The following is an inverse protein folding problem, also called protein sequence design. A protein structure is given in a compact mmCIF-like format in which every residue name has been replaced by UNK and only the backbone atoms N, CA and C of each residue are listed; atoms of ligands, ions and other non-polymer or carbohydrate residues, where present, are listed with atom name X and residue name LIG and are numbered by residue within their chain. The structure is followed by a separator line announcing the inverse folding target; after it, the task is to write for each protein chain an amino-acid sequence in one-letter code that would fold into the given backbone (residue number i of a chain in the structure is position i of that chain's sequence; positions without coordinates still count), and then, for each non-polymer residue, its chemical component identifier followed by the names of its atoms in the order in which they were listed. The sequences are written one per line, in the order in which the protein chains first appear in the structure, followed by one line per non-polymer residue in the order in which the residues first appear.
data_IF_088027007554
#
_entry.id   IF_088027007554
#
_cell.length_a   1.000
_cell.length_b   1.000
_cell.length_c   1.000
_cell.angle_alpha   90.00
_cell.angle_beta   90.00
_cell.angle_gamma   90.00
#
_symmetry.space_group_name_H-M   'P 1'
#
loop_
_entity.id
_entity.type
_entity.pdbx_description
1 polymer ?
#
# COMPACT_ATOMS: atom_id res chain seq x y z
N UNK A 1 -29.81 2.61 -71.87
CA UNK A 1 -31.07 2.92 -71.54
C UNK A 1 -31.92 2.24 -70.56
N UNK A 2 -32.47 3.47 -69.76
CA UNK A 2 -33.01 3.60 -68.61
C UNK A 2 -32.42 2.95 -67.52
N UNK A 3 -31.99 3.95 -66.77
CA UNK A 3 -31.71 4.23 -65.38
C UNK A 3 -33.15 4.21 -64.16
N UNK A 4 -33.12 3.68 -63.46
CA UNK A 4 -34.01 4.18 -62.17
C UNK A 4 -33.52 3.72 -60.90
N UNK A 5 -33.75 4.67 -59.62
CA UNK A 5 -33.08 5.27 -58.66
C UNK A 5 -34.29 4.57 -57.39
N UNK A 6 -33.63 4.83 -56.42
CA UNK A 6 -33.88 4.81 -55.19
C UNK A 6 -34.14 3.72 -54.02
N UNK A 7 -33.93 3.61 -53.00
CA UNK A 7 -33.97 4.31 -51.93
C UNK A 7 -32.83 4.02 -50.52
N UNK A 8 -32.63 4.69 -50.25
CA UNK A 8 -31.75 5.13 -48.53
C UNK A 8 -32.06 3.97 -47.39
N UNK A 9 -31.38 3.49 -47.19
CA UNK A 9 -30.92 3.36 -45.41
C UNK A 9 -29.88 2.54 -44.86
N UNK A 10 -28.59 3.02 -44.99
CA UNK A 10 -27.74 2.65 -43.87
C UNK A 10 -28.44 2.92 -42.59
N UNK A 11 -28.60 1.98 -41.65
CA UNK A 11 -28.84 1.92 -40.33
C UNK A 11 -27.80 1.47 -39.71
N UNK A 12 -26.75 2.96 -39.38
CA UNK A 12 -25.76 2.22 -38.25
C UNK A 12 -26.45 2.82 -37.06
N UNK A 13 -26.75 1.71 -36.75
CA UNK A 13 -27.67 1.72 -35.19
C UNK A 13 -26.36 2.14 -34.08
N UNK A 14 -26.42 3.66 -33.85
CA UNK A 14 -26.39 4.70 -32.34
C UNK A 14 -25.25 3.80 -31.45
N UNK A 15 -23.75 4.21 -31.38
CA UNK A 15 -23.94 5.08 -30.49
C UNK A 15 -24.78 5.09 -29.26
N UNK A 16 -24.51 4.23 -28.33
CA UNK A 16 -24.29 4.25 -26.76
C UNK A 16 -22.95 4.75 -26.39
N UNK A 17 -22.59 5.88 -26.29
CA UNK A 17 -21.87 6.71 -25.50
C UNK A 17 -22.80 6.91 -24.24
N UNK A 18 -22.68 6.18 -23.16
CA UNK A 18 -23.08 6.33 -21.88
C UNK A 18 -22.39 5.59 -21.16
N UNK A 19 -21.20 6.56 -20.47
CA UNK A 19 -20.84 6.14 -19.09
C UNK A 19 -20.22 7.47 -19.02
N UNK A 20 -20.96 8.71 -18.11
CA UNK A 20 -19.97 9.44 -17.79
C UNK A 20 -19.70 8.60 -16.08
N UNK A 21 -18.42 8.04 -16.16
CA UNK A 21 -18.08 7.58 -15.02
C UNK A 21 -17.33 9.00 -14.34
N UNK A 22 -18.05 10.14 -13.62
CA UNK A 22 -17.72 11.14 -13.07
C UNK A 22 -16.97 10.60 -12.19
N UNK A 23 -15.85 9.89 -12.11
CA UNK A 23 -14.79 9.63 -10.84
C UNK A 23 -14.42 11.02 -9.80
N UNK A 24 -15.67 11.15 -9.74
CA UNK A 24 -15.87 11.99 -8.00
C UNK A 24 -13.79 11.22 -7.69
N UNK A 25 -13.06 12.69 -7.84
CA UNK A 25 -11.31 12.76 -7.07
C UNK A 25 -12.34 13.39 -5.74
N UNK A 26 -12.39 12.15 -4.87
CA UNK A 26 -13.45 13.31 -3.01
C UNK A 26 -11.47 13.38 -2.96
N UNK A 27 -11.19 14.45 -3.37
CA UNK A 27 -10.32 14.92 -2.75
C UNK A 27 -11.12 15.85 -0.54
N UNK A 28 -11.02 14.43 -0.87
CA UNK A 28 -10.96 14.72 0.99
C UNK A 28 -9.63 15.69 1.41
N UNK A 29 -10.71 16.87 2.33
CA UNK A 29 -9.82 17.65 2.49
C UNK A 29 -8.68 16.59 3.63
N UNK A 30 -7.47 17.04 3.89
CA UNK A 30 -6.58 16.47 4.78
C UNK A 30 -6.82 17.50 6.10
N UNK A 31 -7.77 16.53 6.25
CA UNK A 31 -8.05 16.89 8.21
C UNK A 31 -7.80 15.99 8.91
N UNK A 32 -6.76 16.01 9.15
CA UNK A 32 -5.71 15.27 10.21
C UNK A 32 -7.22 15.54 11.32
N UNK A 33 -7.74 14.45 11.53
CA UNK A 33 -8.52 13.64 12.51
C UNK A 33 -7.69 12.89 12.87
N UNK A 34 -6.52 12.90 13.89
CA UNK A 34 -6.05 11.50 14.35
C UNK A 34 -6.72 10.95 15.06
N UNK A 35 -7.45 10.14 14.71
CA UNK A 35 -7.73 8.60 14.98
C UNK A 35 -6.63 7.92 15.25
N UNK A 36 -6.27 8.12 16.98
CA UNK A 36 -4.83 7.11 17.55
C UNK A 36 -5.65 5.76 16.71
N UNK A 37 -4.82 5.86 15.66
CA UNK A 37 -5.05 3.85 15.05
C UNK A 37 -4.64 3.50 15.96
N UNK A 38 -4.94 2.01 16.24
CA UNK A 38 -4.58 0.82 16.84
C UNK A 38 -3.17 0.31 16.62
N UNK A 39 -2.80 -0.06 17.39
CA UNK A 39 -1.01 -0.69 17.02
C UNK A 39 -0.99 -1.31 15.88
N UNK A 40 -1.96 -2.70 16.27
CA UNK A 40 -2.64 -3.98 14.93
C UNK A 40 -2.51 -3.14 14.11
N UNK A 41 -3.61 -1.79 13.87
CA UNK A 41 -4.05 -1.64 12.42
C UNK A 41 -2.79 -0.77 11.66
N UNK A 42 -2.09 -0.30 12.92
CA UNK A 42 -0.32 0.36 12.25
C UNK A 42 0.52 -1.15 11.41
N UNK A 43 0.93 -1.80 12.46
CA UNK A 43 1.25 -3.30 12.24
C UNK A 43 1.02 -4.20 10.40
N UNK A 44 -0.61 -4.22 10.60
CA UNK A 44 -1.03 -4.62 9.14
C UNK A 44 -0.52 -3.49 8.17
N UNK A 45 -1.06 -2.27 7.90
CA UNK A 45 -0.35 -1.60 7.06
C UNK A 45 1.13 -1.49 7.08
N UNK A 46 2.09 -1.74 7.66
CA UNK A 46 3.61 -1.41 7.58
C UNK A 46 3.80 -3.14 6.95
N UNK A 47 3.22 -4.08 7.41
CA UNK A 47 3.06 -5.84 6.66
C UNK A 47 2.72 -5.32 4.53
N UNK A 48 1.85 -4.50 4.78
CA UNK A 48 0.90 -4.35 3.16
C UNK A 48 2.16 -3.31 2.83
N UNK A 49 2.57 -2.32 2.93
CA UNK A 49 3.56 -1.53 2.48
C UNK A 49 4.79 -2.32 2.34
N UNK A 50 5.05 -2.87 3.19
CA UNK A 50 6.69 -3.96 2.58
C UNK A 50 6.32 -4.65 1.81
N UNK A 51 5.32 -5.67 1.61
CA UNK A 51 5.21 -6.70 0.97
C UNK A 51 4.60 -5.51 -1.00
N UNK A 52 4.17 -4.74 -0.60
CA UNK A 52 3.84 -3.34 -1.89
C UNK A 52 5.38 -3.20 -2.56
N UNK A 53 6.40 -2.68 -1.68
CA UNK A 53 7.44 -2.08 -2.02
C UNK A 53 8.57 -3.29 -2.57
N UNK A 54 8.08 -4.47 -2.36
CA UNK A 54 8.85 -5.80 -2.67
C UNK A 54 7.93 -6.43 -3.95
N UNK A 55 6.63 -5.78 -4.36
CA UNK A 55 6.23 -6.20 -5.85
C UNK A 55 6.65 -6.17 -6.80
N UNK A 56 7.17 -7.11 -7.48
CA UNK A 56 7.41 -6.91 -8.95
C UNK A 56 6.33 -6.46 -9.98
N UNK A 57 5.17 -6.04 -9.68
CA UNK A 57 3.71 -5.53 -10.26
C UNK A 57 3.51 -4.80 -10.29
N UNK A 58 4.42 -3.64 -9.29
CA UNK A 58 4.36 -2.62 -9.49
C UNK A 58 5.24 -1.83 -10.14
N UNK A 59 5.36 -0.30 -10.43
CA UNK A 59 5.88 0.57 -10.71
C UNK A 59 7.42 1.35 -9.80
N UNK A 60 8.42 1.05 -10.15
CA UNK A 60 9.50 0.90 -9.08
C UNK A 60 9.05 3.10 -8.38
N UNK A 61 8.51 3.78 -8.96
CA UNK A 61 7.84 4.95 -8.22
C UNK A 61 7.20 4.60 -7.03
N UNK A 62 6.06 3.76 -7.01
CA UNK A 62 5.30 2.87 -6.40
C UNK A 62 5.62 2.36 -5.15
N UNK A 63 6.49 1.23 -5.83
CA UNK A 63 7.52 0.62 -5.01
C UNK A 63 8.85 1.52 -3.66
N UNK A 64 9.24 2.65 -4.14
CA UNK A 64 9.84 3.55 -3.43
C UNK A 64 8.51 4.19 -2.66
N UNK A 65 7.69 4.51 -2.68
CA UNK A 65 7.30 5.16 -1.45
C UNK A 65 6.26 4.14 -1.04
N UNK A 66 6.08 3.67 -1.34
CA UNK A 66 5.38 2.27 -0.34
C UNK A 66 6.55 1.44 0.95
N UNK A 67 7.89 1.58 0.17
CA UNK A 67 9.09 1.34 1.36
C UNK A 67 9.12 2.73 2.18
N UNK A 68 8.77 3.87 1.84
CA UNK A 68 9.20 5.28 2.78
C UNK A 68 7.66 4.90 3.85
N UNK A 69 6.79 4.46 3.00
CA UNK A 69 5.85 4.21 4.23
C UNK A 69 5.72 3.17 5.21
N UNK A 70 6.80 2.21 4.70
CA UNK A 70 7.11 1.14 5.99
C UNK A 70 7.61 1.29 6.66
N UNK A 71 8.95 1.56 6.39
CA UNK A 71 9.75 2.89 7.22
C UNK A 71 9.03 3.48 7.97
N UNK A 72 8.53 4.14 8.20
CA UNK A 72 7.65 5.28 8.77
C UNK A 72 6.61 4.51 9.58
N UNK A 73 6.19 3.82 9.10
CA UNK A 73 5.01 2.68 9.94
C UNK A 73 6.06 2.32 11.11
N UNK A 74 6.85 1.56 10.53
CA UNK A 74 7.89 0.92 11.17
C UNK A 74 8.84 1.96 12.95
N UNK A 75 8.54 3.02 12.98
CA UNK A 75 9.40 4.21 13.48
C UNK A 75 8.01 4.47 14.52
N UNK A 76 6.76 4.66 14.20
CA UNK A 76 5.73 5.34 14.82
C UNK A 76 5.68 3.86 15.45
N UNK A 77 5.10 2.59 15.12
CA UNK A 77 5.28 1.08 15.97
C UNK A 77 5.91 1.04 17.15
N UNK A 78 7.77 1.44 16.88
CA UNK A 78 8.78 1.22 17.92
C UNK A 78 8.62 2.23 18.61
N UNK A 79 7.96 3.85 18.37
CA UNK A 79 8.01 5.09 19.27
C UNK A 79 6.65 4.75 20.41
N UNK A 80 5.47 4.00 19.54
CA UNK A 80 4.32 3.28 20.39
C UNK A 80 4.44 2.74 21.68
N UNK A 81 5.19 0.97 20.69
CA UNK A 81 6.06 0.51 22.21
C UNK A 81 6.95 0.97 23.02
N UNK A 82 8.06 1.98 22.91
CA UNK A 82 8.58 2.15 23.68
C UNK A 82 7.92 2.79 24.68
N UNK A 83 7.01 3.48 24.30
CA UNK A 83 6.02 4.43 25.42
C UNK A 83 5.31 4.16 26.00
N UNK A 84 4.33 2.80 25.49
CA UNK A 84 3.56 1.90 26.65
C UNK A 84 4.61 1.33 27.04
N UNK A 85 6.08 0.88 27.13
CA UNK A 85 6.84 0.29 27.78
C UNK A 85 7.54 1.07 29.02
N UNK A 86 7.97 2.61 29.10
CA UNK A 86 8.57 3.27 29.96
C UNK A 86 7.80 2.79 31.21
N UNK A 87 6.15 3.03 31.26
CA UNK A 87 6.25 3.46 32.59
C UNK A 87 4.99 2.09 33.46
N UNK A 88 4.67 1.14 32.67
CA UNK A 88 3.49 0.46 33.53
C UNK A 88 4.37 -1.17 33.57
N UNK A 89 4.02 -1.47 34.71
CA UNK A 89 3.44 -2.98 34.48
C UNK A 89 2.44 -3.47 33.98
N UNK A 90 3.09 -4.03 32.59
CA UNK A 90 2.67 -4.91 31.85
C UNK A 90 1.95 -6.39 32.15
N UNK A 91 0.92 -6.12 31.80
CA UNK A 91 0.41 -7.45 31.83
C UNK A 91 1.13 -8.70 30.91
N UNK A 92 0.68 -10.00 31.00
CA UNK A 92 1.66 -10.90 30.06
C UNK A 92 0.94 -10.93 29.03
N UNK A 93 0.16 -10.69 28.47
CA UNK A 93 -1.25 -10.48 27.16
C UNK A 93 -0.40 -9.22 26.48
N UNK A 94 -0.28 -8.13 27.18
CA UNK A 94 -0.05 -7.18 26.79
C UNK A 94 1.71 -7.58 26.65
N UNK A 95 2.48 -7.59 26.84
CA UNK A 95 3.86 -8.67 26.84
C UNK A 95 4.18 -8.76 25.67
N UNK A 96 3.24 -9.98 25.45
CA UNK A 96 3.16 -11.17 24.63
C UNK A 96 2.77 -10.56 23.63
N UNK A 97 2.03 -9.53 23.12
CA UNK A 97 1.35 -8.66 22.16
C UNK A 97 2.67 -7.94 21.65
N UNK A 98 3.63 -7.24 22.96
CA UNK A 98 4.59 -6.72 21.96
C UNK A 98 5.83 -7.58 21.67
N UNK A 99 5.82 -8.76 21.77
CA UNK A 99 7.15 -9.66 21.11
C UNK A 99 6.59 -9.65 19.89
N UNK A 100 5.10 -10.18 19.50
CA UNK A 100 5.02 -10.64 18.65
C UNK A 100 5.04 -9.37 17.23
N UNK A 101 4.65 -7.90 17.37
CA UNK A 101 4.73 -6.88 17.19
C UNK A 101 6.55 -6.85 16.47
N UNK A 102 7.29 -7.08 17.59
CA UNK A 102 8.48 -6.66 17.52
C UNK A 102 9.45 -7.90 16.55
N UNK A 103 8.77 -9.24 16.92
CA UNK A 103 9.16 -9.93 15.85
C UNK A 103 9.01 -9.84 14.49
N UNK A 104 7.24 -9.49 14.32
CA UNK A 104 7.28 -9.52 12.67
C UNK A 104 8.48 -8.09 12.17
N UNK A 105 8.75 -6.96 13.14
CA UNK A 105 9.42 -5.80 12.44
C UNK A 105 10.44 -6.16 12.22
N UNK A 106 11.13 -7.08 13.03
CA UNK A 106 12.50 -7.80 13.19
C UNK A 106 12.45 -8.37 11.97
N UNK A 107 11.66 -9.19 11.29
CA UNK A 107 11.61 -10.26 10.34
C UNK A 107 11.39 -9.10 9.36
N UNK A 108 10.93 -8.81 9.00
CA UNK A 108 11.00 -7.46 7.56
C UNK A 108 12.89 -6.66 7.89
N UNK A 109 13.42 -6.60 8.31
CA UNK A 109 14.51 -5.78 8.50
C UNK A 109 15.37 -7.09 8.04
N UNK A 110 15.01 -8.03 8.51
CA UNK A 110 15.86 -9.17 8.22
C UNK A 110 15.96 -9.15 6.99
N UNK A 111 14.81 -9.55 5.87
CA UNK A 111 14.28 -9.63 4.94
C UNK A 111 14.93 -8.59 4.06
N UNK A 112 14.41 -7.25 4.56
CA UNK A 112 15.84 -6.30 3.24
C UNK A 112 17.23 -6.52 3.85
N UNK A 113 17.69 -6.98 4.80
CA UNK A 113 19.05 -6.59 4.97
C UNK A 113 19.82 -7.92 4.11
N UNK A 114 19.26 -9.06 3.82
CA UNK A 114 19.13 -10.34 3.07
C UNK A 114 18.66 -9.78 1.53
N UNK A 115 18.26 -8.97 1.08
CA UNK A 115 17.48 -8.41 0.04
C UNK A 115 19.35 -8.07 -0.72
N UNK A 116 19.10 -6.97 0.53
CA UNK A 116 20.10 -6.34 0.14
C UNK A 116 21.70 -7.11 -0.34
N UNK A 117 22.16 -7.81 0.04
CA UNK A 117 23.04 -8.91 0.69
C UNK A 117 23.51 -9.32 -0.87
N UNK A 118 22.07 -10.30 -1.09
CA UNK A 118 22.10 -10.75 -2.80
C UNK A 118 21.98 -9.76 -3.55
N UNK A 119 21.83 -8.35 -3.91
CA UNK A 119 21.99 -7.58 -4.90
C UNK A 119 24.00 -6.95 -4.57
N UNK A 120 24.16 -7.46 -3.82
CA UNK A 120 25.70 -6.76 -3.96
C UNK A 120 26.65 -8.06 -4.36
N UNK A 121 26.17 -9.53 -4.50
CA UNK A 121 26.86 -10.27 -4.75
C UNK A 121 26.43 -10.21 -6.11
N UNK A 122 25.22 -10.11 -6.76
CA UNK A 122 24.88 -10.08 -8.28
C UNK A 122 25.64 -9.21 -9.31
N UNK A 123 26.23 -7.95 -8.45
CA UNK A 123 26.60 -7.16 -8.87
C UNK A 123 28.38 -7.57 -9.19
N UNK A 124 29.06 -8.72 -8.81
CA UNK A 124 30.17 -9.01 -8.74
C UNK A 124 30.53 -9.99 -9.64
N UNK A 125 29.78 -10.44 -10.57
CA UNK A 125 30.27 -11.64 -11.70
C UNK A 125 30.07 -11.18 -12.78
#
# INVERSE_FOLDING_TARGET
MKTITGDTTVTAKKSLLSIPLLLVLLSTPLGSIANAESLDSKLQQCKQAFALSHSKDVTQKTAVAADLKHLKLMKEILHELNKKNVDKKMTNDELQENVMVMSHLLEMLVIENLNQKEQSWNLNY
#
